data_IF_053565418986
#
_entry.id   IF_053565418986
#
_cell.length_a   1.000
_cell.length_b   1.000
_cell.length_c   1.000
_cell.angle_alpha   90.00
_cell.angle_beta   90.00
_cell.angle_gamma   90.00
#
_symmetry.space_group_name_H-M   'P 1'
#
loop_
_entity.id
_entity.type
_entity.pdbx_description
1 polymer ?
#
# COMPACT_ATOMS: atom_id res chain seq x y z
N UNK A 1 -36.77 -35.94 -19.79
CA UNK A 1 -36.23 -34.46 -19.91
C UNK A 1 -35.77 -33.52 -19.05
N UNK A 2 -36.61 -33.61 -17.76
CA UNK A 2 -36.43 -32.74 -17.01
C UNK A 2 -35.07 -32.74 -16.06
N UNK A 3 -34.62 -33.93 -16.22
CA UNK A 3 -33.43 -34.08 -14.88
C UNK A 3 -32.13 -33.77 -15.44
N UNK A 4 -32.12 -33.95 -17.06
CA UNK A 4 -30.75 -33.81 -17.75
C UNK A 4 -30.65 -31.94 -17.71
N UNK A 5 -31.75 -31.24 -17.79
CA UNK A 5 -32.02 -29.63 -17.82
C UNK A 5 -31.23 -29.11 -15.97
N UNK A 6 -31.96 -29.84 -15.22
CA UNK A 6 -31.16 -29.55 -13.96
C UNK A 6 -30.01 -29.48 -13.46
N UNK A 7 -29.06 -30.79 -14.56
CA UNK A 7 -28.17 -30.95 -14.56
C UNK A 7 -27.17 -30.57 -15.06
N UNK A 8 -28.08 -29.59 -15.84
CA UNK A 8 -26.98 -28.49 -17.08
C UNK A 8 -27.11 -27.26 -16.08
N UNK A 9 -28.36 -26.87 -15.57
CA UNK A 9 -28.10 -25.86 -14.65
C UNK A 9 -27.34 -25.22 -13.45
N UNK A 10 -27.41 -26.72 -12.54
CA UNK A 10 -26.52 -26.99 -11.89
C UNK A 10 -25.06 -26.65 -12.43
N UNK A 11 -24.50 -27.50 -13.52
CA UNK A 11 -23.16 -27.35 -13.69
C UNK A 11 -22.94 -25.97 -14.56
N UNK A 12 -23.69 -25.17 -14.45
CA UNK A 12 -23.48 -23.63 -15.02
C UNK A 12 -23.60 -23.07 -14.03
N UNK A 13 -24.12 -23.34 -12.98
CA UNK A 13 -23.82 -22.39 -11.63
C UNK A 13 -22.79 -22.56 -11.10
N UNK A 14 -22.19 -23.80 -11.01
CA UNK A 14 -20.60 -24.08 -10.39
C UNK A 14 -19.97 -23.31 -11.50
N UNK A 15 -20.08 -23.58 -12.91
CA UNK A 15 -19.09 -22.52 -13.38
C UNK A 15 -18.63 -21.47 -13.25
N UNK A 16 -20.05 -20.86 -13.29
CA UNK A 16 -20.00 -19.37 -12.99
C UNK A 16 -19.70 -19.13 -10.98
N UNK A 17 -19.80 -19.70 -9.93
CA UNK A 17 -19.08 -19.99 -8.86
C UNK A 17 -17.88 -20.18 -8.70
N UNK A 18 -17.23 -20.90 -9.86
CA UNK A 18 -15.59 -20.97 -10.02
C UNK A 18 -15.02 -19.73 -10.26
N UNK A 19 -15.65 -19.16 -11.30
CA UNK A 19 -15.32 -18.08 -12.51
C UNK A 19 -15.90 -16.72 -11.68
N UNK A 20 -16.56 -16.68 -10.70
CA UNK A 20 -16.60 -15.65 -9.76
C UNK A 20 -15.88 -15.36 -8.54
N UNK A 21 -15.15 -16.42 -8.10
CA UNK A 21 -14.38 -16.16 -7.51
C UNK A 21 -12.61 -15.68 -7.83
N UNK A 22 -12.28 -15.73 -8.79
CA UNK A 22 -11.16 -15.10 -9.92
C UNK A 22 -11.62 -13.05 -9.50
N UNK A 23 -11.75 -12.85 -8.15
CA UNK A 23 -11.88 -11.43 -7.98
C UNK A 23 -10.59 -10.97 -7.89
N UNK A 24 -10.54 -9.68 -9.14
CA UNK A 24 -9.91 -8.44 -9.02
C UNK A 24 -8.21 -8.44 -8.21
N UNK A 25 -7.35 -9.23 -8.58
CA UNK A 25 -5.73 -8.98 -8.72
C UNK A 25 -5.80 -7.46 -9.60
N UNK A 26 -6.50 -6.46 -8.31
CA UNK A 26 -6.22 -5.05 -9.06
C UNK A 26 -4.58 -5.04 -7.62
N UNK A 27 -3.68 -4.40 -8.82
CA UNK A 27 -2.92 -4.62 -7.83
C UNK A 27 -2.77 -3.38 -7.01
N UNK A 28 -3.20 -3.05 -5.90
CA UNK A 28 -3.66 -2.28 -4.74
C UNK A 28 -2.26 -1.33 -4.46
N UNK A 29 -2.45 -0.47 -5.59
CA UNK A 29 -1.13 0.93 -5.79
C UNK A 29 -2.03 1.82 -5.33
N UNK A 30 -0.96 2.41 -4.27
CA UNK A 30 -1.09 3.57 -3.68
C UNK A 30 -0.99 4.99 -4.24
N UNK A 31 -1.90 5.71 -5.00
CA UNK A 31 -1.26 6.91 -5.84
C UNK A 31 -1.02 6.80 -7.34
N UNK A 32 -0.92 5.45 -7.37
CA UNK A 32 -0.50 4.27 -8.56
C UNK A 32 0.61 4.41 -8.41
N UNK A 33 1.29 4.41 -7.41
CA UNK A 33 2.56 3.24 -7.16
C UNK A 33 2.69 2.17 -6.52
N UNK A 34 3.41 1.03 -6.98
CA UNK A 34 3.45 -0.22 -6.32
C UNK A 34 4.16 -0.53 -4.84
N UNK A 35 4.40 -1.33 -4.09
CA UNK A 35 4.57 -1.29 -3.07
C UNK A 35 6.55 -1.64 -2.99
N UNK A 36 6.88 -2.08 -4.30
CA UNK A 36 8.30 -1.56 -4.26
C UNK A 36 8.84 -0.59 -4.55
N UNK A 37 8.06 0.14 -5.06
CA UNK A 37 8.23 1.60 -5.20
C UNK A 37 7.99 2.42 -4.24
N UNK A 38 7.43 1.98 -3.05
CA UNK A 38 7.01 2.54 -1.92
C UNK A 38 7.67 2.52 -0.72
N UNK A 39 8.45 1.12 -0.66
CA UNK A 39 8.75 0.05 0.55
C UNK A 39 10.56 -0.05 0.09
N UNK A 40 11.09 0.41 -0.70
CA UNK A 40 12.30 -0.32 -1.15
C UNK A 40 13.27 -0.45 -0.15
N UNK A 41 12.91 0.12 0.96
CA UNK A 41 13.77 -0.04 2.04
C UNK A 41 13.64 -1.58 3.14
N UNK A 42 12.33 -2.32 3.11
CA UNK A 42 11.65 -3.53 3.67
C UNK A 42 13.15 -4.61 3.13
N UNK A 43 12.98 -5.20 4.52
CA UNK A 43 13.63 -6.10 5.00
C UNK A 43 13.10 -7.38 4.23
N UNK A 44 12.19 -7.68 4.05
CA UNK A 44 11.40 -8.74 3.18
C UNK A 44 10.18 -8.28 2.49
N UNK A 45 9.59 -9.05 2.12
CA UNK A 45 8.26 -9.22 1.01
C UNK A 45 7.29 -9.20 1.67
N UNK A 46 6.98 -9.75 3.16
CA UNK A 46 6.21 -9.79 4.49
C UNK A 46 6.25 -8.33 5.18
N UNK A 47 6.89 -7.61 5.25
CA UNK A 47 7.22 -6.31 6.08
C UNK A 47 6.15 -5.43 5.10
N UNK A 48 7.29 -5.76 3.46
CA UNK A 48 6.47 -4.58 2.44
C UNK A 48 5.07 -4.90 2.00
N UNK A 49 4.91 -5.63 2.20
CA UNK A 49 3.21 -6.44 2.12
C UNK A 49 2.24 -5.82 3.07
N UNK A 50 2.69 -6.04 4.26
CA UNK A 50 2.11 -5.25 5.44
C UNK A 50 1.77 -3.66 5.76
N UNK A 51 3.08 -3.23 5.00
CA UNK A 51 3.00 -1.89 4.89
C UNK A 51 2.47 -1.43 3.69
N UNK A 52 1.92 -1.71 3.10
CA UNK A 52 1.29 -0.91 1.94
C UNK A 52 -0.17 -1.88 2.68
N UNK A 53 -0.45 -2.57 3.38
CA UNK A 53 -1.71 -2.96 3.46
C UNK A 53 -2.17 -1.69 4.56
N UNK A 54 -0.82 -1.10 5.30
CA UNK A 54 -1.23 -0.35 6.63
C UNK A 54 -1.56 1.14 5.68
N UNK A 55 -0.61 1.33 4.56
CA UNK A 55 -1.02 2.54 3.69
C UNK A 55 -2.30 2.90 3.42
N UNK A 56 -2.89 1.58 2.78
CA UNK A 56 -4.14 1.67 2.30
C UNK A 56 -5.12 1.16 2.83
N UNK A 57 -4.77 0.94 3.99
CA UNK A 57 -5.99 0.81 5.47
C UNK A 57 -6.02 2.67 5.54
N UNK A 58 -4.91 3.23 5.93
CA UNK A 58 -5.08 4.38 6.25
C UNK A 58 -5.97 5.56 5.45
N UNK A 59 -6.06 5.05 4.32
CA UNK A 59 -7.09 6.21 3.54
C UNK A 59 -7.07 7.42 3.25
N UNK A 60 -5.54 7.69 3.31
CA UNK A 60 -4.98 8.88 3.35
C UNK A 60 -5.50 9.60 2.45
N UNK A 61 -5.97 11.00 2.27
CA UNK A 61 -6.60 11.84 1.45
C UNK A 61 -5.28 12.06 0.12
N UNK A 62 -5.55 12.23 -0.75
CA UNK A 62 -4.33 13.87 -1.72
C UNK A 62 -4.37 14.91 -0.94
N UNK A 63 -2.55 15.26 -0.88
CA UNK A 63 -2.63 16.57 0.39
C UNK A 63 -1.67 17.29 -0.77
N UNK A 64 -1.66 17.27 -1.83
CA UNK A 64 -0.82 17.95 -2.82
C UNK A 64 -0.78 19.24 -3.01
N UNK A 65 -2.32 20.06 -2.35
CA UNK A 65 -2.87 21.06 -2.63
C UNK A 65 -2.27 21.95 -1.35
N UNK A 66 -1.80 21.62 -0.32
CA UNK A 66 -1.45 21.96 0.93
C UNK A 66 0.28 22.23 0.65
N UNK A 67 0.89 20.66 0.27
CA UNK A 67 2.02 20.44 0.65
C UNK A 67 3.08 20.57 -0.62
N UNK A 68 2.38 20.54 -1.82
CA UNK A 68 3.34 20.30 -3.16
C UNK A 68 4.20 20.95 -3.31
N UNK A 69 5.78 20.74 -3.38
CA UNK A 69 6.65 21.89 -3.74
C UNK A 69 7.54 22.07 -2.55
N UNK A 70 7.05 22.06 -1.41
CA UNK A 70 7.30 22.00 -0.11
C UNK A 70 8.65 21.39 0.24
N UNK A 71 9.41 21.68 1.28
CA UNK A 71 10.34 20.97 2.31
C UNK A 71 9.77 21.33 3.71
N UNK A 72 9.81 19.89 3.92
CA UNK A 72 9.16 19.77 5.32
C UNK A 72 10.12 18.92 6.07
N UNK A 73 10.62 19.70 7.28
CA UNK A 73 12.00 19.10 7.95
C UNK A 73 11.78 18.36 9.12
N UNK A 74 12.14 17.11 9.34
CA UNK A 74 11.59 16.41 10.80
C UNK A 74 13.52 16.41 11.18
N UNK A 75 13.54 17.22 12.74
CA UNK A 75 14.24 16.78 13.10
C UNK A 75 14.31 15.77 14.15
N UNK A 76 15.35 14.50 14.52
CA UNK A 76 15.06 13.73 15.16
C UNK A 76 16.53 13.62 16.20
N UNK A 77 15.98 14.04 17.25
CA UNK A 77 16.58 14.67 18.76
C UNK A 77 17.11 14.30 19.66
N UNK A 78 16.48 13.03 19.43
CA UNK A 78 16.79 11.92 20.82
C UNK A 78 16.61 10.71 19.84
N UNK A 79 18.03 10.19 19.99
CA UNK A 79 18.25 9.07 20.25
C UNK A 79 18.62 8.27 21.55
N UNK A 80 17.83 6.46 20.95
CA UNK A 80 17.63 5.95 22.21
C UNK A 80 19.30 5.46 22.71
N UNK A 81 19.07 4.53 23.39
CA UNK A 81 20.91 3.68 23.94
C UNK A 81 21.78 3.35 22.77
N UNK A 82 20.53 3.15 21.88
CA UNK A 82 21.64 2.57 20.74
C UNK A 82 21.51 3.54 19.04
N UNK A 83 21.16 4.69 19.20
CA UNK A 83 21.57 5.49 18.08
C UNK A 83 19.95 6.13 17.85
N UNK A 84 19.95 7.18 17.12
CA UNK A 84 18.71 7.73 16.22
C UNK A 84 17.43 6.39 15.79
N UNK A 85 15.99 7.24 16.19
CA UNK A 85 15.34 6.39 15.80
C UNK A 85 14.24 7.08 14.45
N UNK A 86 15.53 7.22 13.56
CA UNK A 86 14.96 7.88 12.73
C UNK A 86 14.89 7.12 11.53
N UNK A 87 14.77 5.56 11.37
CA UNK A 87 14.45 4.40 10.37
C UNK A 87 13.36 4.50 9.91
N UNK A 88 12.01 4.73 10.82
CA UNK A 88 10.93 4.98 10.39
C UNK A 88 10.61 6.09 9.73
N UNK A 89 11.15 7.23 9.93
CA UNK A 89 11.04 8.35 8.82
C UNK A 89 11.81 8.06 8.13
N UNK A 90 12.65 7.06 7.36
CA UNK A 90 13.41 7.09 6.55
C UNK A 90 12.10 5.68 4.95
N UNK A 91 12.05 4.90 6.18
CA UNK A 91 11.13 3.81 5.66
C UNK A 91 9.19 4.42 5.19
N UNK A 92 9.11 5.25 5.61
CA UNK A 92 7.53 6.14 5.17
C UNK A 92 7.93 7.35 4.19
N UNK A 93 9.38 7.81 4.07
CA UNK A 93 9.44 8.70 2.74
C UNK A 93 8.47 8.87 1.58
N UNK A 94 8.68 7.36 1.32
CA UNK A 94 8.21 7.90 -0.71
C UNK A 94 6.48 7.44 -0.40
N UNK A 95 6.27 6.96 0.83
CA UNK A 95 4.36 7.05 0.83
C UNK A 95 4.41 8.63 1.46
N UNK A 96 5.00 8.86 2.32
CA UNK A 96 4.82 10.75 2.54
C UNK A 96 4.79 11.56 0.95
N UNK A 97 6.26 11.25 0.78
CA UNK A 97 6.35 12.49 -0.79
C UNK A 97 5.39 12.49 -1.69
N UNK A 98 4.72 10.96 -1.82
CA UNK A 98 3.84 11.02 -2.98
C UNK A 98 2.72 10.97 -2.81
N UNK A 99 1.51 10.97 -1.37
CA UNK A 99 0.65 11.51 -0.88
C UNK A 99 0.70 12.81 -0.72
N UNK A 100 1.99 13.75 -0.47
CA UNK A 100 2.07 15.30 -0.21
C UNK A 100 2.37 16.26 -1.49
N UNK A 101 2.98 15.25 -1.94
CA UNK A 101 3.79 16.21 -3.33
C UNK A 101 5.16 17.09 -2.58
N UNK A 102 5.38 17.15 -1.62
CA UNK A 102 6.55 17.63 -0.63
C UNK A 102 7.55 16.55 -0.48
N UNK A 103 8.94 17.49 -0.14
CA UNK A 103 10.42 16.72 -0.29
C UNK A 103 10.42 16.46 1.45
N UNK A 104 10.63 15.21 2.20
CA UNK A 104 10.35 15.41 3.26
C UNK A 104 12.20 15.20 3.72
N UNK A 105 12.72 16.50 4.36
CA UNK A 105 13.79 16.66 4.76
C UNK A 105 14.07 15.52 6.34
N UNK A 106 14.87 14.87 6.17
CA UNK A 106 15.17 14.39 8.11
C UNK A 106 16.67 14.87 8.64
N UNK A 107 16.72 15.37 9.73
CA UNK A 107 17.98 15.74 9.88
C UNK A 107 18.26 14.98 11.98
N UNK A 108 19.45 14.81 12.08
CA UNK A 108 19.49 13.64 13.11
C UNK A 108 20.98 14.45 13.80
#
# INVERSE_FOLDING_TARGET
MRTRSLFFVLLVLSILLALGVSQVAAQDTFMGKTAEELFPGAANDEERAAAMAALLAANLPDATDRFAGQTLTISVQQAGARGGISGPYYFWRDAFETVTGATLEIVE
#
